data_IF_982869715197
#
_entry.id   IF_982869715197
#
_cell.length_a   1.000
_cell.length_b   1.000
_cell.length_c   1.000
_cell.angle_alpha   90.00
_cell.angle_beta   90.00
_cell.angle_gamma   90.00
#
_symmetry.space_group_name_H-M   'P 1'
#
loop_
_entity.id
_entity.type
_entity.pdbx_description
1 polymer ?
#
# COMPACT_ATOMS: atom_id res chain seq x y z
N UNK A 1 -4.18 22.89 -10.38
CA UNK A 1 -4.35 23.85 -11.82
C UNK A 1 -5.72 23.91 -12.36
N UNK A 2 -6.38 22.93 -12.51
CA UNK A 2 -8.08 23.09 -12.78
C UNK A 2 -8.81 24.52 -12.22
N UNK A 3 -8.64 24.29 -10.90
CA UNK A 3 -9.47 24.49 -9.26
C UNK A 3 -8.77 26.32 -9.53
N UNK A 4 -7.79 26.38 -10.16
CA UNK A 4 -6.95 27.98 -10.40
C UNK A 4 -8.18 28.42 -11.76
N UNK A 5 -7.34 27.86 -12.44
CA UNK A 5 -8.14 28.77 -13.54
C UNK A 5 -9.69 28.68 -13.65
N UNK A 6 -10.32 27.92 -13.24
CA UNK A 6 -11.90 27.85 -12.74
C UNK A 6 -12.13 29.10 -11.78
N UNK A 7 -11.14 29.13 -10.87
CA UNK A 7 -11.78 30.02 -9.50
C UNK A 7 -11.37 31.94 -9.85
N UNK A 8 -10.39 31.82 -10.92
CA UNK A 8 -9.79 32.86 -11.37
C UNK A 8 -10.50 33.47 -12.37
N UNK A 9 -11.86 33.06 -13.14
CA UNK A 9 -12.42 33.26 -14.06
C UNK A 9 -12.09 33.57 -15.78
N UNK A 10 -10.17 33.35 -15.56
CA UNK A 10 -9.49 33.83 -16.43
C UNK A 10 -9.79 33.05 -17.94
N UNK A 11 -10.73 32.11 -17.93
CA UNK A 11 -10.95 31.17 -19.23
C UNK A 11 -12.59 31.22 -19.57
N UNK A 12 -12.92 30.96 -20.67
CA UNK A 12 -14.35 31.05 -21.79
C UNK A 12 -14.74 30.07 -21.01
N UNK A 13 -16.35 30.16 -21.05
CA UNK A 13 -17.56 29.36 -20.54
C UNK A 13 -17.56 28.44 -21.41
N UNK A 14 -17.19 27.88 -22.35
CA UNK A 14 -17.11 26.65 -23.09
C UNK A 14 -15.82 26.04 -22.32
N UNK A 15 -14.84 26.33 -21.74
CA UNK A 15 -13.41 25.67 -20.91
C UNK A 15 -13.61 25.45 -19.70
N UNK A 16 -14.91 26.78 -18.96
CA UNK A 16 -15.27 25.90 -17.73
C UNK A 16 -16.13 24.82 -17.92
N UNK A 17 -16.42 24.73 -18.63
CA UNK A 17 -17.88 23.53 -18.80
C UNK A 17 -17.27 22.26 -18.85
N UNK A 18 -15.87 22.10 -19.98
CA UNK A 18 -15.39 21.06 -20.28
C UNK A 18 -14.27 20.73 -18.85
N UNK A 19 -13.91 21.58 -18.05
CA UNK A 19 -13.37 21.35 -16.97
C UNK A 19 -14.16 20.92 -16.22
N UNK A 20 -15.68 21.28 -15.67
CA UNK A 20 -16.25 20.76 -14.88
C UNK A 20 -17.29 19.15 -15.43
N UNK A 21 -16.98 19.53 -16.48
CA UNK A 21 -17.50 17.79 -17.23
C UNK A 21 -16.58 16.38 -16.82
N UNK A 22 -15.12 17.11 -16.99
CA UNK A 22 -14.01 16.11 -16.70
C UNK A 22 -14.04 15.73 -15.43
N UNK A 23 -14.08 16.60 -14.58
CA UNK A 23 -14.17 16.50 -13.33
C UNK A 23 -15.48 15.98 -12.81
N UNK A 24 -16.25 15.77 -13.40
CA UNK A 24 -17.03 14.90 -12.88
C UNK A 24 -16.68 12.96 -13.59
N UNK A 25 -16.45 13.05 -14.54
CA UNK A 25 -15.98 11.92 -15.21
C UNK A 25 -14.84 11.06 -14.28
N UNK A 26 -14.10 11.82 -13.91
CA UNK A 26 -12.77 11.94 -13.25
C UNK A 26 -13.30 11.00 -11.83
N UNK A 27 -14.29 11.89 -10.69
CA UNK A 27 -14.75 11.22 -9.71
C UNK A 27 -15.83 9.81 -10.33
N UNK A 28 -16.17 9.42 -11.24
CA UNK A 28 -17.01 8.30 -11.48
C UNK A 28 -15.61 7.22 -11.63
N UNK A 29 -14.64 7.58 -12.33
CA UNK A 29 -13.59 6.57 -12.84
C UNK A 29 -13.04 6.20 -11.04
N UNK A 30 -12.41 7.44 -10.29
CA UNK A 30 -12.25 7.12 -9.37
C UNK A 30 -13.31 5.99 -8.35
N UNK A 31 -14.33 6.52 -8.02
CA UNK A 31 -15.08 5.66 -7.56
C UNK A 31 -15.47 4.41 -8.19
N UNK A 32 -15.42 3.97 -9.24
CA UNK A 32 -15.51 2.76 -9.83
C UNK A 32 -14.32 2.11 -9.20
N UNK A 33 -12.90 2.57 -8.88
CA UNK A 33 -11.01 1.14 -8.61
C UNK A 33 -11.75 0.85 -6.99
N UNK A 34 -12.80 0.86 -6.83
CA UNK A 34 -13.41 0.18 -5.55
C UNK A 34 -12.00 -0.11 -4.47
N UNK A 35 -11.81 0.73 -4.31
CA UNK A 35 -10.45 1.06 -3.42
C UNK A 35 -10.91 2.05 -2.00
N UNK A 36 -11.13 1.77 -0.94
CA UNK A 36 -11.61 2.49 0.53
C UNK A 36 -11.15 3.78 0.52
N UNK A 37 -9.47 4.23 0.05
CA UNK A 37 -9.09 4.92 -0.01
C UNK A 37 -9.77 6.24 -0.85
N UNK A 38 -10.20 5.23 -1.83
CA UNK A 38 -11.08 6.69 -2.84
C UNK A 38 -12.21 7.26 -2.30
N UNK A 39 -12.45 6.53 -1.24
CA UNK A 39 -13.88 7.10 -0.80
C UNK A 39 -13.59 8.59 -0.34
N UNK A 40 -12.97 9.37 -0.08
CA UNK A 40 -11.96 10.12 -0.17
C UNK A 40 -12.70 11.42 -1.18
N UNK A 41 -12.63 10.83 -2.40
CA UNK A 41 -12.32 12.02 -3.49
C UNK A 41 -14.44 12.51 -3.47
N UNK A 42 -15.46 11.53 -3.18
CA UNK A 42 -16.69 12.14 -3.21
C UNK A 42 -16.33 13.60 -2.32
N UNK A 43 -16.25 12.96 -1.56
CA UNK A 43 -16.00 14.21 0.03
C UNK A 43 -15.25 15.21 -0.21
N UNK A 44 -13.95 15.71 -0.91
CA UNK A 44 -13.23 16.20 -1.39
C UNK A 44 -13.93 17.02 -2.65
N UNK A 45 -14.69 16.00 -3.45
CA UNK A 45 -15.42 17.10 -4.63
C UNK A 45 -16.66 18.05 -4.71
N UNK A 46 -17.05 17.13 -3.07
CA UNK A 46 -18.26 17.49 -2.33
C UNK A 46 -18.54 19.07 -2.03
N UNK A 47 -17.28 19.24 -1.39
CA UNK A 47 -16.53 20.13 -0.36
C UNK A 47 -15.90 21.49 -1.92
N UNK A 48 -15.77 21.12 -2.62
CA UNK A 48 -14.91 21.64 -3.98
C UNK A 48 -16.16 22.26 -4.81
N UNK A 49 -17.45 21.39 -4.75
CA UNK A 49 -18.71 21.63 -5.35
C UNK A 49 -19.40 22.95 -4.83
N UNK A 50 -19.50 22.83 -3.12
CA UNK A 50 -19.99 23.82 -2.68
C UNK A 50 -18.96 24.95 -1.90
N UNK A 51 -17.77 25.14 -2.67
CA UNK A 51 -16.89 26.26 -2.76
C UNK A 51 -17.20 27.05 -3.42
N UNK A 52 -17.16 26.19 -4.84
CA UNK A 52 -17.06 26.86 -6.03
C UNK A 52 -19.05 27.56 -6.23
N UNK A 53 -19.39 27.00 -5.59
CA UNK A 53 -20.78 27.80 -5.24
C UNK A 53 -20.99 29.36 -4.66
N UNK A 54 -20.49 29.05 -3.31
CA UNK A 54 -20.37 29.97 -2.48
C UNK A 54 -19.85 31.34 -3.07
N UNK A 55 -18.22 30.78 -3.93
CA UNK A 55 -18.12 32.16 -4.53
C UNK A 55 -18.84 32.82 -5.32
N UNK A 56 -19.44 31.80 -6.29
CA UNK A 56 -19.98 32.27 -7.27
C UNK A 56 -21.69 32.57 -7.25
N UNK A 57 -22.35 32.41 -5.84
CA UNK A 57 -23.78 32.43 -5.23
C UNK A 57 -24.60 33.29 -6.51
N UNK A 58 -24.06 34.57 -6.78
CA UNK A 58 -24.49 35.73 -7.68
C UNK A 58 -24.97 35.43 -9.16
N UNK A 59 -24.27 34.21 -9.59
CA UNK A 59 -24.14 34.18 -10.78
C UNK A 59 -24.67 32.70 -11.14
N UNK A 60 -25.87 32.80 -11.75
CA UNK A 60 -26.63 31.92 -11.62
C UNK A 60 -25.77 30.77 -13.42
N UNK A 61 -25.31 30.99 -14.20
CA UNK A 61 -24.89 30.51 -15.18
C UNK A 61 -23.60 29.63 -14.52
N UNK A 62 -22.81 29.75 -13.32
CA UNK A 62 -21.72 29.50 -12.71
C UNK A 62 -22.03 28.25 -12.26
N UNK A 63 -23.09 28.87 -11.34
CA UNK A 63 -23.41 27.60 -10.22
C UNK A 63 -24.10 26.46 -10.73
N UNK A 64 -24.31 26.22 -12.04
CA UNK A 64 -25.00 25.14 -12.86
C UNK A 64 -23.74 24.22 -13.31
N UNK A 65 -22.35 24.97 -13.46
CA UNK A 65 -21.43 24.11 -13.66
C UNK A 65 -20.98 23.04 -12.65
N UNK A 66 -20.89 23.21 -11.57
CA UNK A 66 -21.20 22.01 -10.20
C UNK A 66 -22.11 20.79 -10.63
N UNK A 67 -23.48 21.18 -11.05
CA UNK A 67 -24.54 20.51 -10.89
C UNK A 67 -24.07 19.39 -12.43
N UNK A 68 -23.81 20.37 -13.58
CA UNK A 68 -22.79 19.51 -14.96
C UNK A 68 -21.99 18.51 -14.25
N UNK A 69 -21.28 18.36 -13.40
CA UNK A 69 -20.05 17.67 -12.90
C UNK A 69 -20.79 16.21 -12.02
N UNK A 70 -21.70 16.91 -11.26
CA UNK A 70 -22.26 15.89 -10.69
C UNK A 70 -23.38 15.19 -11.59
N UNK A 71 -24.28 15.82 -12.64
CA UNK A 71 -24.58 14.91 -13.77
C UNK A 71 -23.84 13.63 -14.70
N UNK A 72 -22.74 14.82 -15.01
CA UNK A 72 -21.96 13.58 -16.04
C UNK A 72 -21.56 12.85 -14.63
N UNK A 73 -20.87 12.90 -13.49
CA UNK A 73 -20.80 11.61 -12.35
C UNK A 73 -21.38 10.51 -12.21
N UNK A 74 -22.90 10.93 -12.18
CA UNK A 74 -23.88 10.23 -12.17
C UNK A 74 -24.15 9.44 -13.56
N UNK A 75 -24.54 9.74 -14.74
CA UNK A 75 -24.08 9.15 -15.63
C UNK A 75 -23.29 8.21 -15.86
N UNK A 76 -21.97 8.60 -15.46
CA UNK A 76 -20.93 7.86 -15.88
C UNK A 76 -20.71 6.32 -15.22
N UNK A 77 -21.30 6.71 -13.73
CA UNK A 77 -21.63 5.50 -12.79
C UNK A 77 -23.46 4.90 -12.86
N UNK A 78 -23.89 5.11 -14.01
CA UNK A 78 -25.36 4.61 -13.89
C UNK A 78 -25.06 2.97 -13.88
N UNK A 79 -24.32 2.44 -14.22
CA UNK A 79 -23.89 1.03 -14.67
C UNK A 79 -23.68 0.14 -13.45
N UNK A 80 -22.60 0.96 -12.51
CA UNK A 80 -22.41 0.71 -11.12
C UNK A 80 -24.00 1.14 -10.12
N UNK A 81 -24.41 1.78 -10.49
CA UNK A 81 -25.88 2.29 -9.93
C UNK A 81 -26.69 1.09 -10.25
N UNK A 82 -26.86 0.78 -11.28
CA UNK A 82 -27.58 0.00 -11.58
C UNK A 82 -27.49 -1.64 -10.86
N UNK A 83 -26.09 -1.88 -10.77
CA UNK A 83 -25.56 -2.97 -9.91
C UNK A 83 -26.08 -2.98 -8.33
N UNK A 84 -25.56 -1.71 -8.01
CA UNK A 84 -26.42 -1.35 -6.46
C UNK A 84 -27.75 -1.72 -5.91
N UNK A 85 -28.20 -0.79 -6.68
CA UNK A 85 -29.95 -0.87 -6.93
C UNK A 85 -30.48 -2.31 -6.56
N UNK A 86 -29.96 -3.23 -8.05
CA UNK A 86 -30.25 -4.67 -8.04
C UNK A 86 -29.57 -5.57 -6.72
N UNK A 87 -28.54 -4.80 -5.89
CA UNK A 87 -28.51 -5.78 -4.79
C UNK A 87 -28.31 -5.18 -3.41
N UNK A 88 -29.67 -4.05 -3.52
CA UNK A 88 -30.46 -3.44 -2.31
C UNK A 88 -28.83 -2.68 -1.29
N UNK A 89 -27.96 -1.64 -2.65
CA UNK A 89 -26.85 -1.53 -1.79
C UNK A 89 -26.38 -2.24 -1.08
N UNK A 90 -25.87 -3.53 -1.32
CA UNK A 90 -25.22 -4.62 -0.56
C UNK A 90 -23.23 -4.26 -0.29
N UNK A 91 -22.99 -3.56 -1.22
CA UNK A 91 -21.43 -2.88 -1.59
C UNK A 91 -21.15 -1.78 -0.76
N UNK A 92 -21.78 -0.76 -1.09
CA UNK A 92 -21.96 0.57 -0.46
C UNK A 92 -22.42 0.06 1.26
N UNK A 93 -23.29 -0.70 1.82
CA UNK A 93 -23.51 -1.25 3.05
C UNK A 93 -22.30 -1.78 3.64
N UNK A 94 -21.41 -2.98 2.94
CA UNK A 94 -20.29 -3.10 3.41
C UNK A 94 -19.51 -2.21 3.38
N UNK A 95 -19.01 -1.44 2.76
CA UNK A 95 -17.82 0.01 2.26
C UNK A 95 -18.45 0.61 3.38
N UNK A 96 -19.75 1.19 4.21
CA UNK A 96 -19.74 2.05 5.03
C UNK A 96 -19.72 1.06 6.32
N UNK A 97 -20.07 -0.32 6.43
CA UNK A 97 -19.74 -0.65 7.61
C UNK A 97 -18.22 -1.31 7.97
N UNK A 98 -17.59 -1.16 6.52
CA UNK A 98 -16.12 -1.81 7.06
C UNK A 98 -15.47 0.05 7.36
N UNK A 99 -15.56 1.01 7.01
CA UNK A 99 -15.48 2.20 7.47
C UNK A 99 -16.08 2.40 9.28
N UNK A 100 -17.05 1.96 9.17
CA UNK A 100 -17.63 2.11 10.47
C UNK A 100 -16.97 0.89 11.86
N UNK A 101 -16.79 -0.24 11.01
CA UNK A 101 -16.71 -1.18 12.17
C UNK A 101 -15.06 -1.88 11.89
N UNK A 102 -14.22 -1.26 11.06
CA UNK A 102 -13.24 -1.12 11.16
C UNK A 102 -12.68 -0.37 12.72
N UNK A 103 -13.73 0.40 13.30
CA UNK A 103 -13.85 0.56 14.58
C UNK A 103 -13.70 -0.61 15.66
N UNK A 104 -14.38 -1.28 15.71
CA UNK A 104 -14.70 -2.11 17.21
C UNK A 104 -13.57 -2.36 18.12
N UNK A 105 -12.41 -2.14 17.64
CA UNK A 105 -11.11 -1.72 18.22
C UNK A 105 -10.78 -0.46 18.35
N UNK A 106 -11.11 0.29 16.96
CA UNK A 106 -11.05 1.68 16.88
C UNK A 106 -11.43 3.00 17.73
N UNK A 107 -12.93 2.48 17.77
CA UNK A 107 -13.82 3.43 18.41
C UNK A 107 -13.83 3.66 20.08
N UNK A 108 -12.98 2.77 20.48
CA UNK A 108 -11.85 3.19 22.09
C UNK A 108 -10.88 3.95 22.08
N UNK A 109 -10.56 4.55 20.95
CA UNK A 109 -9.33 5.39 21.14
C UNK A 109 -10.04 7.37 20.63
N UNK A 110 -9.89 7.89 21.50
CA UNK A 110 -10.18 9.39 21.24
C UNK A 110 -9.76 9.80 20.21
N UNK A 111 -10.42 11.34 19.41
CA UNK A 111 -10.09 11.67 18.39
C UNK A 111 -8.56 11.74 18.42
N UNK A 112 -7.61 12.51 19.27
CA UNK A 112 -6.36 12.55 19.26
C UNK A 112 -5.51 11.02 19.20
N UNK A 113 -5.84 10.42 20.20
CA UNK A 113 -4.62 9.21 19.75
C UNK A 113 -5.46 9.01 18.41
N UNK A 114 -5.96 8.77 17.84
CA UNK A 114 -6.51 8.99 16.37
C UNK A 114 -5.69 9.59 15.01
N UNK A 115 -5.66 10.85 15.85
CA UNK A 115 -4.88 11.98 14.85
C UNK A 115 -3.34 11.07 15.09
N UNK A 116 -2.83 11.06 16.31
CA UNK A 116 -1.29 10.73 16.77
C UNK A 116 -0.99 9.14 16.20
N UNK A 117 -1.73 8.25 16.01
CA UNK A 117 -1.78 6.82 14.94
C UNK A 117 -1.65 7.31 13.58
N UNK A 118 -2.42 8.22 13.18
CA UNK A 118 -2.68 8.48 11.58
C UNK A 118 -0.94 8.78 10.90
N UNK A 119 -0.72 10.02 12.10
CA UNK A 119 0.99 10.62 11.84
C UNK A 119 1.65 9.45 11.97
N UNK A 120 1.70 8.68 13.60
CA UNK A 120 2.39 7.54 13.31
C UNK A 120 2.21 6.41 11.85
N UNK A 121 1.66 6.00 12.07
CA UNK A 121 0.69 5.00 10.45
C UNK A 121 1.73 5.70 9.27
N UNK A 122 1.79 7.22 8.96
CA UNK A 122 2.13 8.10 8.12
C UNK A 122 3.99 7.94 7.83
N UNK A 123 4.38 7.79 9.06
CA UNK A 123 5.93 7.65 9.35
C UNK A 123 6.12 6.68 8.71
N UNK A 124 5.63 5.70 9.16
CA UNK A 124 5.97 4.22 9.43
C UNK A 124 6.19 3.55 8.12
N UNK A 125 4.50 4.06 7.16
CA UNK A 125 4.79 4.14 6.04
C UNK A 125 5.92 4.56 5.22
N UNK A 126 6.44 5.57 5.36
CA UNK A 126 7.32 6.46 4.66
C UNK A 126 8.18 5.77 4.64
N UNK A 127 8.42 5.59 6.13
CA UNK A 127 9.96 4.25 6.47
C UNK A 127 10.38 3.13 5.19
N UNK A 128 8.92 2.40 5.08
CA UNK A 128 8.70 1.29 4.64
C UNK A 128 8.49 1.56 2.87
N UNK A 129 8.76 3.09 2.40
CA UNK A 129 8.34 3.14 1.04
C UNK A 129 9.71 3.79 0.64
N UNK A 130 10.09 4.88 1.37
CA UNK A 130 11.02 5.62 1.41
C UNK A 130 12.69 5.32 1.65
N UNK A 131 12.34 4.60 2.59
CA UNK A 131 13.83 4.24 3.38
C UNK A 131 14.00 2.73 4.38
N UNK A 132 13.92 1.57 3.27
CA UNK A 132 13.52 0.46 3.69
C UNK A 132 14.63 -0.14 4.47
N UNK A 133 14.58 -0.38 5.47
CA UNK A 133 15.40 -0.63 7.04
C UNK A 133 14.60 -1.02 8.68
N UNK A 134 15.21 -2.02 8.94
CA UNK A 134 14.68 -2.02 10.68
C UNK A 134 15.19 -0.89 11.84
N UNK A 135 16.09 -0.55 11.45
CA UNK A 135 17.10 0.32 11.91
C UNK A 135 16.42 1.64 12.44
N UNK A 136 16.46 2.64 13.96
CA UNK A 136 16.00 3.79 14.51
C UNK A 136 16.53 4.38 13.46
N UNK A 137 17.83 4.45 12.79
CA UNK A 137 18.73 5.07 11.98
C UNK A 137 17.66 5.70 10.77
N UNK A 138 17.10 4.29 9.88
CA UNK A 138 16.14 4.81 8.72
C UNK A 138 14.21 5.03 9.49
N UNK A 139 14.27 5.32 10.54
CA UNK A 139 13.08 5.74 11.19
C UNK A 139 13.59 7.39 11.52
N UNK A 140 14.56 7.81 11.69
CA UNK A 140 14.59 9.10 11.87
C UNK A 140 15.09 9.82 10.24
N UNK A 141 15.58 8.87 9.55
CA UNK A 141 15.93 9.59 8.36
C UNK A 141 14.64 9.51 7.47
N UNK A 142 13.80 8.78 7.71
CA UNK A 142 12.11 8.94 7.30
C UNK A 142 11.51 10.21 7.55
N UNK A 143 11.39 10.12 9.05
CA UNK A 143 10.62 11.39 9.55
C UNK A 143 11.42 12.77 9.34
N UNK A 144 12.87 12.94 9.15
CA UNK A 144 13.57 14.22 8.77
C UNK A 144 13.23 14.51 7.27
N UNK A 145 13.00 13.33 6.39
CA UNK A 145 13.03 13.71 5.29
C UNK A 145 11.47 13.90 4.69
N UNK A 146 10.20 13.76 5.27
CA UNK A 146 8.93 14.03 5.12
C UNK A 146 8.64 15.48 5.84
N UNK A 147 9.36 16.11 6.95
CA UNK A 147 9.31 17.47 7.66
C UNK A 147 9.88 18.28 6.73
N UNK A 148 11.21 17.74 6.47
CA UNK A 148 11.97 18.65 5.07
C UNK A 148 11.16 18.55 3.88
N UNK A 149 10.62 17.68 3.13
CA UNK A 149 9.79 17.64 2.05
C UNK A 149 8.58 18.49 2.60
N UNK A 150 7.71 18.48 3.58
CA UNK A 150 6.36 18.91 3.34
C UNK A 150 6.73 20.67 3.99
N UNK A 151 8.19 20.81 4.67
CA UNK A 151 8.49 22.54 5.15
C UNK A 151 8.82 23.15 3.91
N UNK A 152 9.58 22.34 3.45
CA UNK A 152 10.57 22.84 2.15
C UNK A 152 9.45 23.61 0.39
N UNK A 153 8.09 22.90 0.39
CA UNK A 153 6.88 23.14 -0.05
C UNK A 153 6.02 23.94 0.59
N UNK A 154 5.93 24.08 1.85
CA UNK A 154 5.50 25.71 2.76
C UNK A 154 5.79 26.60 2.50
N UNK A 155 6.95 26.61 2.17
CA UNK A 155 7.96 27.84 2.90
C UNK A 155 8.51 28.49 1.28
N UNK A 156 8.34 27.29 0.28
CA UNK A 156 9.12 27.57 -1.24
C UNK A 156 7.70 27.99 -1.97
N UNK A 157 6.86 26.97 -1.69
CA UNK A 157 5.12 27.23 -2.60
C UNK A 157 4.96 29.00 -3.01
N UNK A 158 5.40 29.33 -3.95
CA UNK A 158 4.86 30.47 -4.43
C UNK A 158 3.46 30.67 -5.93
N UNK A 159 2.70 29.75 -5.24
CA UNK A 159 1.49 29.21 -6.30
C UNK A 159 0.21 29.81 -5.79
N UNK A 160 -1.00 29.92 -6.08
CA UNK A 160 -2.21 30.19 -5.17
C UNK A 160 -2.09 29.45 -4.15
N UNK A 161 -2.23 29.98 -2.82
CA UNK A 161 -2.38 29.46 -1.09
C UNK A 161 -3.73 28.35 -0.95
N UNK A 162 -4.39 28.78 -1.29
CA UNK A 162 -5.88 27.96 -1.65
C UNK A 162 -5.69 26.91 -2.26
N UNK A 163 -5.32 26.64 -2.99
CA UNK A 163 -4.81 25.50 -3.57
C UNK A 163 -4.46 24.35 -3.21
N UNK A 164 -2.97 25.06 -2.60
CA UNK A 164 -2.40 24.50 -1.62
C UNK A 164 -2.69 24.34 -0.50
N UNK A 165 -3.61 24.56 0.21
CA UNK A 165 -4.20 24.52 1.14
C UNK A 165 -5.50 23.32 1.11
N UNK A 166 -6.23 23.54 -0.13
CA UNK A 166 -7.07 22.10 -0.18
C UNK A 166 -6.09 21.11 -0.77
N UNK A 167 -4.86 20.86 -1.09
CA UNK A 167 -4.25 19.76 -1.42
C UNK A 167 -3.88 19.25 -0.32
N UNK A 168 -3.37 20.12 1.01
CA UNK A 168 -3.15 19.33 2.58
C UNK A 168 -4.18 19.48 2.80
N UNK A 169 -5.42 19.63 2.87
CA UNK A 169 -6.30 19.32 3.26
C UNK A 169 -7.17 18.01 3.17
N UNK A 170 -7.05 17.63 1.50
CA UNK A 170 -7.08 16.28 1.40
C UNK A 170 -6.51 15.23 1.47
N UNK A 171 -5.20 15.83 1.93
CA UNK A 171 -4.02 14.84 2.76
C UNK A 171 -4.55 14.42 3.96
N UNK A 172 -4.88 15.56 4.74
CA UNK A 172 -5.08 15.41 6.09
C UNK A 172 -6.49 14.26 6.22
N UNK A 173 -7.60 14.66 5.66
CA UNK A 173 -8.57 13.41 5.46
C UNK A 173 -7.99 12.16 4.98
N UNK A 174 -7.30 12.04 4.23
CA UNK A 174 -6.72 10.98 4.00
C UNK A 174 -5.75 10.42 4.59
N UNK A 175 -5.18 10.94 5.59
CA UNK A 175 -4.39 10.81 7.24
C UNK A 175 -5.67 10.22 8.31
N UNK A 176 -6.68 10.92 8.59
CA UNK A 176 -8.05 10.80 9.32
C UNK A 176 -8.63 9.36 8.96
N UNK A 177 -8.97 8.76 7.72
CA UNK A 177 -9.38 7.57 7.53
C UNK A 177 -7.77 6.49 7.63
N UNK A 178 -6.85 6.87 7.19
CA UNK A 178 -6.12 5.83 7.25
C UNK A 178 -5.40 5.70 9.28
N UNK A 179 -5.94 6.52 9.88
CA UNK A 179 -5.91 5.99 11.26
C UNK A 179 -7.37 5.01 11.71
N UNK A 180 -8.21 5.16 10.88
CA UNK A 180 -9.29 4.07 11.58
C UNK A 180 -8.32 2.73 10.53
N UNK A 181 -7.73 2.50 10.11
CA UNK A 181 -7.56 1.01 9.79
C UNK A 181 -6.10 0.39 10.71
N UNK A 182 -6.58 -0.56 11.49
CA UNK A 182 -5.81 -0.61 12.40
C UNK A 182 -5.31 -1.90 12.08
N UNK A 183 -5.74 -3.10 11.12
CA UNK A 183 -5.22 -4.53 10.47
C UNK A 183 -4.23 -3.75 9.50
N UNK A 184 -2.87 -5.27 9.64
CA UNK A 184 -1.76 -5.53 9.03
C UNK A 184 -2.05 -5.75 7.62
N UNK A 185 -3.69 -6.13 7.13
CA UNK A 185 -4.14 -6.29 5.78
C UNK A 185 -4.46 -5.36 5.33
N UNK A 186 -4.82 -4.01 6.10
CA UNK A 186 -4.91 -2.88 5.43
C UNK A 186 -4.11 -2.02 4.87
N UNK A 187 -2.96 -2.00 4.81
CA UNK A 187 -2.50 -1.03 4.30
C UNK A 187 -2.18 -0.48 3.04
N UNK A 188 -2.55 -1.56 2.15
CA UNK A 188 -2.94 -1.12 0.58
C UNK A 188 -4.04 0.12 0.82
N UNK A 189 -4.87 0.25 1.83
CA UNK A 189 -5.52 1.41 1.76
C UNK A 189 -5.42 2.22 2.67
N UNK A 190 -3.77 2.61 3.31
CA UNK A 190 -2.82 3.71 3.20
C UNK A 190 -1.93 4.28 2.75
N UNK A 191 -2.04 3.60 1.02
CA UNK A 191 -0.59 3.93 -0.10
C UNK A 191 -1.10 5.07 -0.84
N UNK A 192 -2.48 5.86 -1.01
CA UNK A 192 -2.46 6.71 -1.52
C UNK A 192 -1.43 8.18 -0.81
N UNK A 193 -1.52 7.90 0.80
CA UNK A 193 -1.08 8.94 1.37
C UNK A 193 1.01 8.84 1.51
N UNK A 194 1.37 7.92 0.48
CA UNK A 194 2.42 7.90 0.14
C UNK A 194 2.90 8.72 -1.11
N UNK A 195 2.06 9.04 -1.74
CA UNK A 195 2.20 10.56 -2.64
C UNK A 195 2.49 11.67 -2.37
N UNK A 196 1.90 11.99 -1.09
CA UNK A 196 2.38 13.01 -0.55
C UNK A 196 3.66 13.86 -0.54
N UNK A 197 4.65 13.08 0.09
CA UNK A 197 6.04 13.77 -0.55
C UNK A 197 6.30 14.06 -1.64
N UNK A 198 5.78 13.23 -3.05
CA UNK A 198 6.52 13.63 -4.36
C UNK A 198 5.56 14.31 -4.78
N UNK A 199 4.35 14.85 -4.55
CA UNK A 199 4.10 15.75 -5.28
C UNK A 199 4.16 17.30 -4.37
N UNK A 200 4.58 17.23 -3.37
CA UNK A 200 5.16 18.31 -2.17
C UNK A 200 6.87 18.44 -2.38
N UNK A 201 7.26 17.33 -3.10
CA UNK A 201 8.52 17.99 -3.60
C UNK A 201 8.83 18.55 -5.16
N UNK A 202 7.72 17.81 -5.94
CA UNK A 202 7.38 18.62 -7.16
C UNK A 202 7.05 19.97 -7.28
N UNK A 203 6.00 20.12 -6.17
CA UNK A 203 5.15 21.58 -6.12
C UNK A 203 6.29 22.87 -5.19
N UNK A 204 7.51 22.16 -4.60
CA UNK A 204 8.09 23.07 -3.93
C UNK A 204 9.53 23.60 -4.92
N UNK A 205 9.83 22.34 -5.57
CA UNK A 205 11.42 22.22 -6.57
C UNK A 205 10.85 23.51 -7.18
N UNK A 206 9.58 23.48 -8.41
CA UNK A 206 8.90 24.33 -9.34
C UNK A 206 8.75 25.53 -8.85
N UNK A 207 8.59 25.96 -7.70
CA UNK A 207 8.65 27.42 -7.15
C UNK A 207 9.81 27.97 -6.45
N UNK A 208 11.16 27.33 -6.94
CA UNK A 208 11.96 27.23 -6.15
C UNK A 208 13.17 27.94 -7.21
N UNK A 209 13.58 29.59 -7.29
CA UNK A 209 14.80 30.20 -8.24
C UNK A 209 16.17 29.69 -7.52
N UNK A 210 16.30 28.84 -8.68
CA UNK A 210 18.18 27.82 -8.26
C UNK A 210 19.30 28.64 -8.47
N UNK A 211 18.99 29.92 -9.15
CA UNK A 211 20.13 31.43 -8.88
C UNK A 211 20.17 31.57 -7.93
N UNK A 212 19.42 31.66 -6.72
CA UNK A 212 19.90 31.83 -5.36
C UNK A 212 20.41 30.70 -4.78
N UNK A 213 21.83 30.87 -4.44
CA UNK A 213 22.74 30.13 -3.64
C UNK A 213 22.23 29.11 -2.36
N UNK A 214 21.19 30.00 -1.44
CA UNK A 214 20.13 28.94 -0.49
C UNK A 214 19.48 28.58 -0.91
N UNK A 215 18.90 28.32 -2.35
CA UNK A 215 17.56 27.53 -3.14
C UNK A 215 18.27 26.25 -3.60
N UNK A 216 19.47 26.52 -4.29
CA UNK A 216 20.72 25.77 -4.80
C UNK A 216 20.91 24.40 -3.76
N UNK A 217 21.68 24.96 -2.48
CA UNK A 217 21.78 24.44 -1.50
C UNK A 217 20.48 23.09 -1.17
N UNK A 218 19.25 24.10 -0.72
CA UNK A 218 18.19 23.11 -0.54
C UNK A 218 17.44 22.11 -1.42
N UNK A 219 18.17 22.08 -2.97
CA UNK A 219 18.16 21.40 -3.84
C UNK A 219 18.72 20.42 -4.09
N UNK A 220 20.14 20.81 -3.66
CA UNK A 220 21.50 19.66 -3.88
C UNK A 220 20.73 18.46 -2.66
N UNK A 221 20.64 19.18 -1.18
CA UNK A 221 19.90 18.24 -0.39
C UNK A 221 19.00 17.78 -0.35
N UNK A 222 18.23 18.32 -1.46
CA UNK A 222 16.94 17.43 -1.68
C UNK A 222 17.19 16.17 -2.12
N UNK A 223 17.89 16.61 -3.41
CA UNK A 223 18.37 15.42 -4.82
C UNK A 223 19.62 14.37 -4.09
N UNK A 224 20.40 14.77 -2.61
CA UNK A 224 21.16 13.95 -2.00
C UNK A 224 19.59 12.67 -1.19
N UNK A 225 18.91 13.55 -0.47
CA UNK A 225 18.00 12.69 0.44
C UNK A 225 16.95 11.77 -0.80
N UNK A 226 16.91 11.96 -1.75
CA UNK A 226 16.25 11.47 -2.81
C UNK A 226 16.65 10.09 -3.60
N UNK A 227 18.18 10.59 -3.44
CA UNK A 227 19.34 9.45 -4.38
C UNK A 227 19.47 8.47 -3.11
N UNK A 228 19.54 9.02 -2.03
CA UNK A 228 19.10 8.13 -0.76
C UNK A 228 18.01 7.00 -0.64
N UNK A 229 17.32 7.92 -0.74
CA UNK A 229 15.83 6.71 -0.76
C UNK A 229 15.93 5.90 -2.45
N UNK A 230 16.29 6.15 -3.06
CA UNK A 230 16.54 5.51 -4.33
C UNK A 230 17.25 4.34 -4.58
N UNK A 231 18.51 4.51 -3.38
CA UNK A 231 19.35 4.01 -3.30
C UNK A 231 19.29 2.45 -2.26
N UNK A 232 18.46 3.22 -0.90
CA UNK A 232 17.95 2.09 -0.41
C UNK A 232 17.13 0.97 -0.86
N UNK A 233 16.26 1.67 -1.38
CA UNK A 233 15.53 0.76 -2.32
C UNK A 233 15.94 -0.46 -3.08
N UNK A 234 16.63 0.54 -4.30
CA UNK A 234 17.79 -0.61 -4.86
C UNK A 234 18.24 -1.56 -4.04
N UNK A 235 18.96 -1.57 -3.08
CA UNK A 235 19.28 -2.54 -2.06
C UNK A 235 18.70 -3.43 -2.02
N UNK A 236 17.32 -3.41 -1.48
CA UNK A 236 16.18 -4.12 -1.00
C UNK A 236 15.55 -5.00 -2.42
N UNK A 237 15.61 -4.50 -3.02
CA UNK A 237 14.99 -5.13 -4.61
C UNK A 237 16.48 -6.13 -5.11
N UNK A 238 17.02 -5.29 -4.84
CA UNK A 238 18.18 -6.52 -5.14
C UNK A 238 18.29 -7.90 -4.51
N UNK A 239 17.96 -7.56 -3.03
CA UNK A 239 18.24 -8.71 -1.97
C UNK A 239 17.02 -9.52 -2.31
N UNK A 240 15.57 -8.43 -2.72
CA UNK A 240 14.45 -9.45 -3.17
C UNK A 240 14.91 -10.67 -4.48
N UNK A 241 15.72 -9.74 -5.45
CA UNK A 241 16.19 -10.62 -6.54
C UNK A 241 16.95 -11.66 -6.43
N UNK A 242 17.76 -11.21 -5.59
CA UNK A 242 18.47 -12.48 -5.02
C UNK A 242 17.85 -13.79 -4.24
N UNK A 243 17.03 -13.39 -3.75
CA UNK A 243 15.77 -14.54 -2.88
C UNK A 243 15.12 -15.38 -3.78
N UNK A 244 15.13 -14.51 -5.19
CA UNK A 244 13.92 -15.37 -6.23
C UNK A 244 14.86 -16.12 -7.31
N UNK A 245 16.11 -15.51 -7.51
CA UNK A 245 16.85 -15.90 -9.02
C UNK A 245 18.34 -16.27 -8.68
N UNK A 246 18.92 -15.46 -7.47
CA UNK A 246 20.49 -15.96 -7.02
C UNK A 246 21.14 -16.23 -6.23
N UNK A 247 21.90 -16.40 -5.71
CA UNK A 247 22.89 -17.40 -4.86
C UNK A 247 22.05 -17.33 -2.90
N UNK A 248 20.95 -16.97 -3.05
CA UNK A 248 20.15 -17.06 -1.88
C UNK A 248 18.93 -17.34 -2.20
N UNK A 249 18.66 -17.77 -3.44
CA UNK A 249 17.66 -18.61 -3.74
C UNK A 249 16.65 -19.27 -3.02
N UNK A 250 15.14 -18.94 -2.47
CA UNK A 250 14.61 -19.48 -1.54
C UNK A 250 13.71 -20.55 -2.15
N UNK A 251 13.38 -21.40 -1.56
CA UNK A 251 12.14 -22.80 -2.45
C UNK A 251 10.95 -21.73 -2.66
N UNK A 252 11.11 -22.10 -3.86
CA UNK A 252 9.91 -21.80 -4.96
C UNK A 252 8.63 -22.78 -4.63
N UNK A 253 7.42 -22.57 -5.34
CA UNK A 253 6.59 -23.26 -5.30
C UNK A 253 7.04 -24.14 -6.65
N UNK A 254 7.26 -24.37 -7.58
CA UNK A 254 7.79 -25.32 -8.41
C UNK A 254 9.24 -25.95 -7.78
N UNK A 255 9.90 -25.67 -7.08
CA UNK A 255 10.84 -26.20 -6.42
C UNK A 255 10.03 -27.21 -5.29
N UNK A 256 9.14 -26.93 -4.83
CA UNK A 256 8.12 -27.25 -4.08
C UNK A 256 7.21 -28.77 -4.28
N UNK A 257 7.06 -28.18 -6.11
CA UNK A 257 6.15 -29.41 -6.92
C UNK A 257 6.95 -30.25 -7.25
N UNK A 258 8.53 -30.23 -7.72
CA UNK A 258 9.54 -30.98 -8.00
C UNK A 258 10.12 -32.17 -6.74
N UNK A 259 10.48 -31.38 -6.01
CA UNK A 259 10.46 -32.20 -4.64
C UNK A 259 9.13 -33.13 -4.23
N UNK A 260 8.21 -32.85 -4.18
CA UNK A 260 7.01 -33.73 -4.26
C UNK A 260 6.71 -34.85 -5.01
N UNK A 261 7.10 -33.84 -6.72
CA UNK A 261 7.22 -35.04 -7.49
C UNK A 261 8.01 -36.43 -7.19
N UNK A 262 8.90 -36.32 -6.72
CA UNK A 262 10.17 -37.20 -5.90
C UNK A 262 9.87 -38.12 -5.09
N UNK A 263 9.06 -37.69 -4.38
CA UNK A 263 8.87 -38.33 -3.05
C UNK A 263 8.15 -39.74 -3.58
N UNK A 264 8.02 -40.85 -2.44
CA UNK A 264 7.47 -41.72 -2.78
C UNK A 264 5.68 -41.42 -2.47
N UNK A 265 5.10 -42.21 -2.95
CA UNK A 265 2.98 -42.14 -3.29
C UNK A 265 3.32 -42.56 -1.37
N UNK A 266 1.96 -41.62 -0.59
CA UNK A 266 1.74 -41.84 0.16
C UNK A 266 2.40 -41.51 1.45
N UNK A 267 3.60 -40.77 0.93
CA UNK A 267 4.53 -40.46 1.79
C UNK A 267 4.28 -39.57 3.05
N UNK A 268 4.60 -39.25 3.98
CA UNK A 268 4.36 -38.17 5.45
C UNK A 268 5.36 -37.31 5.32
N UNK A 269 4.97 -36.03 4.78
CA UNK A 269 6.02 -34.97 5.12
C UNK A 269 5.22 -34.34 6.55
N UNK A 270 6.65 -33.84 7.52
CA UNK A 270 6.55 -33.36 8.95
C UNK A 270 7.12 -32.02 8.90
N UNK A 271 6.41 -31.00 9.19
CA UNK A 271 6.42 -29.43 9.49
C UNK A 271 6.29 -29.23 10.52
N UNK A 272 7.17 -29.42 11.55
CA UNK A 272 7.09 -28.68 13.25
C UNK A 272 7.08 -27.58 13.19
N UNK A 273 6.60 -26.13 12.44
CA UNK A 273 6.81 -25.02 12.91
C UNK A 273 5.30 -24.82 12.70
N UNK A 274 4.33 -25.69 12.19
CA UNK A 274 2.79 -25.52 11.89
C UNK A 274 1.77 -26.18 12.91
N UNK A 275 2.44 -26.28 14.16
CA UNK A 275 1.30 -27.26 15.36
C UNK A 275 0.07 -26.05 15.34
N UNK A 276 -0.83 -26.76 14.57
CA UNK A 276 -2.61 -26.50 15.93
C UNK A 276 -3.21 -25.43 14.77
N UNK A 277 -3.36 -24.88 13.73
CA UNK A 277 -3.88 -24.03 12.95
C UNK A 277 -4.20 -24.23 11.64
N UNK A 278 -3.66 -24.91 10.85
CA UNK A 278 -3.84 -24.73 9.11
C UNK A 278 -3.28 -25.49 7.97
N UNK A 279 -3.55 -27.01 8.95
CA UNK A 279 -3.79 -28.12 8.35
C UNK A 279 -3.93 -28.78 7.26
N UNK A 280 -5.46 -27.53 7.44
CA UNK A 280 -6.48 -27.74 5.90
C UNK A 280 -5.60 -26.74 4.78
N UNK A 281 -5.35 -25.49 5.11
CA UNK A 281 -4.59 -24.86 3.58
C UNK A 281 -3.56 -24.43 3.33
N UNK A 282 -2.34 -25.71 4.09
CA UNK A 282 -0.75 -25.90 3.56
C UNK A 282 -0.58 -26.28 2.18
N UNK A 283 0.29 -25.48 2.04
CA UNK A 283 0.84 -25.53 0.51
C UNK A 283 1.04 -26.79 -0.01
N UNK A 284 2.13 -27.71 0.72
CA UNK A 284 2.45 -28.87 0.12
C UNK A 284 0.91 -29.99 -0.16
N UNK A 285 -0.31 -29.72 0.80
CA UNK A 285 -1.43 -30.52 0.82
C UNK A 285 -2.15 -29.48 -0.55
N UNK A 286 -2.10 -28.46 -1.01
CA UNK A 286 -2.71 -27.88 -2.38
C UNK A 286 -1.82 -28.63 -3.09
N UNK A 287 -0.77 -28.34 -3.24
CA UNK A 287 -0.15 -28.83 -4.47
C UNK A 287 -0.28 -30.38 -4.57
N UNK A 288 -0.35 -31.04 -3.67
CA UNK A 288 -0.41 -32.24 -3.77
C UNK A 288 -2.07 -32.75 -4.67
N UNK A 289 -2.79 -32.11 -3.75
CA UNK A 289 -4.49 -32.19 -4.37
C UNK A 289 -4.68 -31.76 -5.93
N UNK A 290 -4.08 -30.80 -6.15
CA UNK A 290 -4.27 -29.75 -7.35
C UNK A 290 -3.14 -30.01 -8.57
N UNK A 291 -2.08 -30.52 -8.19
CA UNK A 291 -1.06 -30.71 -9.41
C UNK A 291 -0.13 -32.19 -9.24
N UNK A 292 0.34 -32.18 -8.03
CA UNK A 292 1.45 -33.51 -8.07
C UNK A 292 0.56 -35.32 -7.68
N UNK A 293 -0.64 -35.31 -6.69
CA UNK A 293 -2.16 -36.24 -6.48
C UNK A 293 -1.37 -37.65 -6.53
N UNK A 294 0.07 -37.19 -5.56
CA UNK A 294 0.69 -38.54 -4.72
C UNK A 294 -0.02 -38.93 -3.31
N UNK A 295 -1.41 -38.04 -3.29
CA UNK A 295 -1.38 -38.43 -1.54
C UNK A 295 -0.96 -38.64 -0.55
N UNK A 296 0.05 -37.31 -0.35
CA UNK A 296 0.99 -37.03 0.38
C UNK A 296 0.07 -36.69 1.58
N UNK A 297 0.81 -37.20 2.84
CA UNK A 297 0.11 -36.74 4.25
C UNK A 297 0.90 -36.12 4.99
N UNK A 298 0.60 -34.92 5.50
CA UNK A 298 0.92 -34.11 6.55
C UNK A 298 1.24 -34.79 8.00
N UNK A 299 1.86 -34.41 8.40
CA UNK A 299 2.43 -34.72 9.96
C UNK A 299 3.11 -33.39 10.87
N UNK A 300 2.45 -33.31 11.97
CA UNK A 300 2.90 -32.06 12.81
C UNK A 300 4.19 -32.87 13.43
N UNK A 301 4.13 -33.73 13.78
CA UNK A 301 5.81 -34.29 14.53
C UNK A 301 6.21 -35.46 13.58
N UNK A 302 7.49 -34.48 13.59
CA UNK A 302 8.48 -35.92 12.66
C UNK A 302 8.50 -37.26 13.48
N UNK A 303 8.40 -38.00 12.70
CA UNK A 303 8.51 -39.81 13.12
C UNK A 303 9.06 -40.25 12.00
N UNK A 304 10.14 -41.70 12.24
CA UNK A 304 10.50 -42.43 11.80
C UNK A 304 9.71 -42.51 10.35
N UNK A 305 10.46 -42.12 9.05
CA UNK A 305 9.84 -43.07 7.95
C UNK A 305 9.51 -41.68 7.54
N UNK A 306 8.73 -40.43 7.97
CA UNK A 306 8.46 -39.22 7.50
C UNK A 306 9.74 -38.54 6.92
N UNK A 307 9.02 -37.17 6.14
CA UNK A 307 10.26 -36.54 5.08
C UNK A 307 10.08 -35.20 6.05
N UNK A 308 11.31 -34.64 6.06
CA UNK A 308 10.72 -33.05 6.53
C UNK A 308 11.82 -32.48 5.83
N UNK A 309 11.01 -30.90 4.43
CA UNK A 309 11.53 -30.49 3.44
C UNK A 309 12.16 -29.47 4.13
N UNK A 310 13.55 -29.37 4.19
CA UNK A 310 14.57 -28.45 4.87
C UNK A 310 14.57 -26.86 4.12
N UNK A 311 14.03 -26.22 4.15
CA UNK A 311 14.70 -25.11 2.97
C UNK A 311 16.38 -24.25 3.21
N UNK A 312 16.99 -24.63 2.49
CA UNK A 312 18.56 -23.99 2.85
C UNK A 312 18.31 -22.31 3.66
N UNK A 313 17.98 -21.72 3.17
CA UNK A 313 17.34 -20.26 2.89
C UNK A 313 15.78 -20.16 3.75
N UNK A 314 15.74 -19.32 4.93
CA UNK A 314 14.53 -18.74 4.93
C UNK A 314 14.59 -17.30 5.30
N UNK A 315 13.42 -16.74 5.21
CA UNK A 315 13.12 -15.36 5.75
C UNK A 315 12.65 -15.32 7.02
N UNK A 316 13.38 -14.03 7.86
CA UNK A 316 12.76 -13.38 9.03
C UNK A 316 11.59 -12.84 8.26
N UNK A 317 10.09 -13.65 9.01
CA UNK A 317 9.20 -12.61 8.43
C UNK A 317 8.52 -12.04 10.00
N UNK A 318 8.74 -10.92 9.45
CA UNK A 318 8.15 -9.97 11.34
C UNK A 318 6.49 -10.09 11.12
N UNK A 319 6.34 -11.05 12.15
CA UNK A 319 4.99 -11.43 12.35
C UNK A 319 3.67 -10.90 12.81
N UNK A 320 4.49 -9.20 13.17
CA UNK A 320 3.72 -7.99 13.14
C UNK A 320 2.63 -7.61 12.06
N UNK A 321 3.26 -7.86 10.79
CA UNK A 321 2.31 -7.99 9.65
C UNK A 321 1.92 -6.14 9.24
N UNK A 322 2.98 -5.54 9.95
CA UNK A 322 2.79 -4.03 10.02
C UNK A 322 3.85 -3.36 8.69
N UNK A 323 4.40 -3.94 8.19
CA UNK A 323 5.14 -3.98 6.91
C UNK A 323 4.43 -3.66 5.59
N UNK A 324 4.49 -2.75 4.40
CA UNK A 324 4.21 -2.63 2.93
C UNK A 324 4.28 -3.31 2.29
N UNK A 325 6.03 -4.13 3.14
CA UNK A 325 6.53 -4.80 2.30
C UNK A 325 7.43 -5.45 3.02
N UNK A 326 7.79 -7.40 3.09
CA UNK A 326 8.12 -7.74 3.85
C UNK A 326 9.96 -7.47 4.00
N UNK A 327 10.26 -6.86 5.18
CA UNK A 327 11.92 -6.88 5.15
C UNK A 327 12.35 -8.08 4.46
N UNK A 328 13.12 -8.30 3.35
CA UNK A 328 13.82 -9.18 3.15
C UNK A 328 14.85 -9.77 4.02
N UNK A 329 14.96 -9.99 4.67
CA UNK A 329 15.91 -10.58 5.97
C UNK A 329 16.39 -12.11 5.44
N UNK A 330 17.04 -12.64 4.28
CA UNK A 330 17.28 -13.57 4.38
C UNK A 330 18.41 -14.44 5.36
N UNK A 331 18.21 -15.60 5.49
CA UNK A 331 19.51 -16.18 6.35
C UNK A 331 19.54 -17.54 6.43
N UNK A 332 20.81 -18.33 6.74
CA UNK A 332 21.18 -19.74 6.25
C UNK A 332 20.40 -19.97 7.81
N UNK A 333 19.84 -21.22 7.18
CA UNK A 333 19.05 -22.00 8.17
C UNK A 333 19.96 -22.62 8.74
N UNK A 334 19.72 -23.02 10.27
CA UNK A 334 20.84 -23.97 10.95
C UNK A 334 20.45 -25.72 10.62
N UNK A 335 21.51 -26.44 10.77
CA UNK A 335 21.19 -27.98 10.54
C UNK A 335 20.22 -28.42 10.68
N UNK A 336 19.26 -29.54 10.41
CA UNK A 336 18.08 -29.98 11.26
C UNK A 336 18.92 -31.10 12.48
N UNK A 337 18.09 -31.19 13.48
CA UNK A 337 18.91 -31.24 14.71
C UNK A 337 18.75 -32.95 14.57
N UNK A 338 17.51 -33.52 14.51
CA UNK A 338 16.92 -35.12 14.10
C UNK A 338 17.72 -35.93 13.72
N UNK A 339 17.82 -37.16 14.05
CA UNK A 339 18.74 -38.03 12.89
C UNK A 339 18.31 -38.55 11.81
N UNK A 340 18.54 -38.50 11.12
CA UNK A 340 18.03 -38.41 9.79
C UNK A 340 18.80 -38.80 8.32
N UNK A 341 18.91 -38.73 7.24
CA UNK A 341 19.25 -39.69 6.19
C UNK A 341 18.80 -38.61 5.14
N UNK A 342 19.61 -37.89 4.21
CA UNK A 342 19.57 -36.96 3.16
C UNK A 342 18.83 -37.85 1.98
N UNK A 343 17.64 -37.05 1.52
CA UNK A 343 16.75 -38.21 0.73
C UNK A 343 16.86 -37.57 -0.86
N UNK A 344 17.39 -36.18 -0.88
CA UNK A 344 17.44 -35.62 -1.91
C UNK A 344 17.94 -34.19 -1.43
N UNK A 345 18.96 -33.69 -2.91
CA UNK A 345 19.62 -32.51 -2.40
C UNK A 345 18.66 -31.35 -3.86
N UNK A 346 18.15 -30.15 -3.53
CA UNK A 346 18.07 -29.31 -4.52
C UNK A 346 18.94 -27.61 -4.54
N UNK A 347 18.79 -27.10 -5.10
CA UNK A 347 19.45 -25.91 -4.69
C UNK A 347 19.12 -24.98 -3.69
N UNK A 348 17.64 -24.99 -3.89
CA UNK A 348 16.94 -24.30 -2.59
C UNK A 348 16.57 -25.04 -1.43
N UNK A 349 16.54 -26.25 -1.20
CA UNK A 349 16.20 -27.28 -0.26
C UNK A 349 17.11 -28.38 0.20
N UNK A 350 17.31 -28.81 1.51
CA UNK A 350 17.82 -30.39 1.59
C UNK A 350 16.14 -30.96 2.44
N UNK A 351 15.96 -32.26 1.45
CA UNK A 351 14.95 -33.19 1.83
C UNK A 351 15.41 -34.62 3.06
N UNK A 352 15.38 -34.30 3.98
CA UNK A 352 15.72 -35.51 4.98
C UNK A 352 14.55 -36.54 5.05
N UNK A 353 15.18 -37.99 5.35
CA UNK A 353 14.12 -38.65 5.82
C UNK A 353 14.49 -38.91 7.38
N UNK A 354 13.40 -39.22 8.22
CA UNK A 354 13.59 -38.98 9.21
C UNK A 354 14.16 -40.52 10.16
N UNK A 355 15.45 -41.01 10.73
CA UNK A 355 15.52 -42.10 10.55
C UNK A 355 14.82 -43.19 12.06
#
# INVERSE_FOLDING_TARGET
MLYKYQLEAKISNFLQGVCWFTYGLVLAILVSLHSTTLFVMPIVFGASCIFYIYKNFRDLKKILYPALSLLVANIALFPYWRGEISRNFLNSKRIVQTVLNSGQKASDYSPLEKLGRGIFNYLELGRQAYFIGGSSFYTILSFSFLVFVLGFAIFKFKGNRIIFSFLIFTWFVYLGIASNYTGAYLTYYKLIILFAPIILTIIGLEACNLSETKNRILAIALTILIGFSCFSNLIHNSQYLSTKYGSLKMLSTDDAIAILAQLPERSTICDPRYRGRRVRHHPYKYLDKYIVKKGIQLAELCQPGNYHIYPKIAFKFDPSGENLAPVFAAYKTQPFEQKSSLFMEIPSAYVYRID
#
